data_IF_439883882053
#
_entry.id   IF_439883882053
#
_cell.length_a   1.000
_cell.length_b   1.000
_cell.length_c   1.000
_cell.angle_alpha   90.00
_cell.angle_beta   90.00
_cell.angle_gamma   90.00
#
_symmetry.space_group_name_H-M   'P 1'
#
loop_
_entity.id
_entity.type
_entity.pdbx_description
1 polymer ?
#
# COMPACT_ATOMS: atom_id res chain seq x y z
N UNK A 1 19.86 -22.91 -1.55
CA UNK A 1 18.08 -22.35 -1.80
C UNK A 1 17.44 -23.16 -3.15
N UNK A 2 17.03 -23.85 -3.58
CA UNK A 2 15.96 -24.14 -4.44
C UNK A 2 15.04 -23.77 -4.72
N UNK A 3 15.19 -22.54 -5.81
CA UNK A 3 14.04 -21.70 -6.15
C UNK A 3 13.03 -22.29 -7.18
N UNK A 4 12.35 -21.92 -7.41
CA UNK A 4 11.12 -22.74 -8.50
C UNK A 4 11.07 -22.70 -9.66
N UNK A 5 10.93 -23.32 -10.93
CA UNK A 5 11.00 -23.06 -12.08
C UNK A 5 9.63 -23.38 -12.64
N UNK A 6 9.19 -22.34 -13.08
CA UNK A 6 7.72 -22.19 -13.93
C UNK A 6 7.77 -22.57 -15.09
N UNK A 7 7.22 -23.05 -15.94
CA UNK A 7 6.82 -23.85 -17.02
C UNK A 7 5.46 -23.44 -17.66
N UNK A 8 5.18 -22.46 -18.25
CA UNK A 8 4.01 -22.49 -18.89
C UNK A 8 3.81 -22.63 -20.39
N UNK A 9 2.88 -24.12 -20.71
CA UNK A 9 2.84 -23.87 -22.37
C UNK A 9 1.51 -24.00 -22.97
N UNK A 10 1.27 -23.76 -23.91
CA UNK A 10 0.19 -23.74 -24.73
C UNK A 10 0.07 -24.80 -25.02
N UNK A 11 -1.22 -25.56 -25.20
CA UNK A 11 -1.79 -27.09 -25.30
C UNK A 11 -2.40 -27.14 -27.14
N UNK A 12 -3.18 -26.04 -27.49
CA UNK A 12 -3.48 -25.67 -28.42
C UNK A 12 -2.71 -25.46 -29.76
N UNK A 13 -3.47 -25.96 -30.67
CA UNK A 13 -2.96 -25.29 -32.00
C UNK A 13 -3.12 -23.59 -32.24
N UNK A 14 -2.56 -22.98 -33.05
CA UNK A 14 -2.79 -21.70 -33.02
C UNK A 14 -3.86 -21.51 -34.19
N UNK A 15 -4.98 -21.19 -33.88
CA UNK A 15 -6.27 -21.05 -35.44
C UNK A 15 -5.76 -20.60 -36.17
N UNK A 16 -5.99 -20.73 -37.42
CA UNK A 16 -5.32 -19.90 -38.93
C UNK A 16 -6.47 -18.89 -39.16
N UNK A 17 -7.66 -18.86 -38.81
CA UNK A 17 -8.95 -18.25 -39.10
C UNK A 17 -8.91 -16.89 -38.24
N UNK A 18 -8.85 -15.92 -38.92
CA UNK A 18 -9.36 -14.37 -38.45
C UNK A 18 -10.43 -14.16 -37.37
N UNK A 19 -11.36 -15.46 -37.07
CA UNK A 19 -12.88 -15.06 -36.61
C UNK A 19 -12.33 -15.67 -35.06
N UNK A 20 -11.02 -16.05 -34.89
CA UNK A 20 -10.75 -16.78 -33.21
C UNK A 20 -9.63 -16.20 -33.59
N UNK A 21 -9.43 -15.47 -32.04
CA UNK A 21 -8.96 -14.74 -31.36
C UNK A 21 -8.33 -15.54 -30.11
N UNK A 22 -7.00 -16.46 -30.69
CA UNK A 22 -6.30 -17.32 -29.60
C UNK A 22 -5.12 -16.81 -29.17
N UNK A 23 -4.80 -15.58 -28.39
CA UNK A 23 -3.42 -15.29 -27.93
C UNK A 23 -3.09 -15.47 -26.65
N UNK A 24 -2.34 -15.86 -26.19
CA UNK A 24 -2.29 -16.42 -24.44
C UNK A 24 -0.94 -15.84 -24.11
N UNK A 25 -1.06 -15.05 -23.02
CA UNK A 25 -0.59 -13.78 -22.89
C UNK A 25 -0.32 -13.95 -21.27
N UNK A 26 1.10 -14.01 -20.37
CA UNK A 26 1.50 -14.16 -18.97
C UNK A 26 1.42 -13.09 -18.66
N UNK A 27 0.47 -12.29 -17.87
CA UNK A 27 0.42 -11.40 -17.17
C UNK A 27 0.92 -10.98 -16.09
N UNK A 28 1.01 -11.42 -15.00
CA UNK A 28 1.88 -11.55 -14.05
C UNK A 28 1.66 -13.30 -13.38
N UNK A 29 2.73 -13.31 -12.67
CA UNK A 29 3.09 -14.59 -11.97
C UNK A 29 3.15 -13.98 -10.12
N UNK A 30 2.35 -14.22 -9.18
CA UNK A 30 2.32 -13.65 -8.04
C UNK A 30 3.00 -15.43 -6.43
N UNK A 31 3.83 -15.08 -5.95
CA UNK A 31 3.84 -15.72 -4.81
C UNK A 31 3.19 -15.32 -3.78
N UNK A 32 2.78 -16.06 -2.83
CA UNK A 32 1.91 -15.88 -2.13
C UNK A 32 3.19 -16.89 -0.24
N UNK A 33 3.99 -15.67 -0.11
CA UNK A 33 4.76 -16.52 0.78
C UNK A 33 4.37 -15.66 2.47
N UNK A 34 3.65 -16.81 3.41
CA UNK A 34 2.87 -16.66 4.60
C UNK A 34 4.15 -15.87 5.73
N UNK A 35 4.44 -15.06 5.98
CA UNK A 35 5.29 -14.83 6.78
C UNK A 35 4.88 -13.46 7.91
N UNK A 36 4.59 -14.46 9.59
CA UNK A 36 4.97 -13.08 10.51
C UNK A 36 5.87 -12.38 10.46
N UNK A 37 5.32 -11.04 9.94
CA UNK A 37 5.96 -9.89 10.12
C UNK A 37 5.29 -8.79 11.48
N UNK A 38 6.34 -8.63 12.73
CA UNK A 38 5.81 -7.45 13.65
C UNK A 38 6.69 -6.61 13.36
N UNK A 39 6.11 -5.37 13.36
CA UNK A 39 6.54 -4.09 13.15
C UNK A 39 6.06 -3.10 14.18
N UNK A 40 6.82 -3.72 15.25
CA UNK A 40 6.81 -2.24 16.76
C UNK A 40 7.15 -0.77 16.40
N UNK A 41 6.17 -0.05 16.36
CA UNK A 41 6.34 1.66 16.67
C UNK A 41 5.97 2.06 15.27
N UNK A 42 5.44 1.11 14.12
CA UNK A 42 5.06 1.34 12.83
C UNK A 42 3.40 1.09 12.69
N UNK A 43 2.71 2.17 12.13
CA UNK A 43 1.95 2.47 11.44
C UNK A 43 1.51 1.13 10.22
N UNK A 44 0.78 0.60 9.96
CA UNK A 44 0.57 -0.22 8.88
C UNK A 44 -0.62 0.14 8.27
N UNK A 45 -0.88 0.63 6.82
CA UNK A 45 -2.05 0.62 5.81
C UNK A 45 -1.66 -0.33 4.96
N UNK A 46 -3.31 -1.08 4.91
CA UNK A 46 -3.51 -2.25 4.04
C UNK A 46 -4.61 -1.82 3.30
N UNK A 47 -4.39 -2.04 2.19
CA UNK A 47 -6.04 -1.70 0.73
C UNK A 47 -5.98 -2.68 0.31
N UNK A 48 -6.69 -3.47 0.21
CA UNK A 48 -7.33 -4.25 -1.09
C UNK A 48 -8.71 -3.78 -2.24
N UNK A 49 -8.37 -3.86 -2.93
CA UNK A 49 -9.15 -3.78 -3.75
C UNK A 49 -9.42 -5.30 -4.92
N UNK A 50 -10.67 -5.57 -5.79
CA UNK A 50 -10.62 -5.85 -7.03
C UNK A 50 -10.46 -5.41 -8.12
N UNK A 51 -8.99 -5.88 -8.53
CA UNK A 51 -8.57 -5.42 -9.57
C UNK A 51 -9.17 -5.35 -11.13
N UNK A 52 -10.47 -6.08 -11.05
CA UNK A 52 -11.28 -5.52 -12.09
C UNK A 52 -11.88 -4.51 -11.91
N UNK A 53 -12.44 -3.99 -11.06
CA UNK A 53 -13.00 -2.27 -10.70
C UNK A 53 -11.86 -1.15 -11.58
N UNK A 54 -10.47 -1.64 -11.42
CA UNK A 54 -9.49 -0.21 -11.27
C UNK A 54 -8.74 -0.29 -12.71
N UNK A 55 -8.61 0.31 -13.62
CA UNK A 55 -7.56 0.36 -14.96
C UNK A 55 -5.87 0.55 -14.28
N UNK A 56 -6.06 1.12 -13.37
CA UNK A 56 -4.73 1.68 -12.78
C UNK A 56 -4.45 1.90 -11.35
N UNK A 57 -3.56 1.48 -10.95
CA UNK A 57 -3.42 1.63 -9.20
C UNK A 57 -4.39 3.08 -8.86
N UNK A 58 -4.87 3.06 -7.50
CA UNK A 58 -5.68 4.43 -7.60
C UNK A 58 -4.60 4.62 -6.42
N UNK A 59 -4.12 6.46 -6.77
CA UNK A 59 -3.82 7.03 -5.96
C UNK A 59 -4.29 6.76 -4.23
N UNK A 60 -3.68 6.52 -3.70
CA UNK A 60 -4.11 6.93 -1.76
C UNK A 60 -3.80 7.88 -1.15
N UNK A 61 -4.12 8.43 -0.48
CA UNK A 61 -4.02 9.95 0.21
C UNK A 61 -4.47 8.90 1.80
N UNK A 62 -4.03 9.43 2.78
CA UNK A 62 -3.88 8.90 3.93
C UNK A 62 -3.27 10.31 5.04
N UNK A 63 -4.45 11.19 6.21
CA UNK A 63 -4.11 11.71 6.96
C UNK A 63 -3.77 10.94 8.48
N UNK A 64 -2.79 9.86 8.44
CA UNK A 64 -2.54 9.41 9.89
C UNK A 64 -2.06 10.80 10.92
N UNK A 65 -3.33 10.74 12.07
CA UNK A 65 -2.50 10.95 13.02
C UNK A 65 -1.86 10.47 14.39
N UNK A 66 -0.43 10.42 13.76
CA UNK A 66 0.53 10.35 14.51
C UNK A 66 1.70 10.69 14.63
N UNK A 67 2.79 10.22 15.71
CA UNK A 67 3.27 10.78 17.11
C UNK A 67 3.39 11.85 17.69
N UNK A 68 2.82 11.75 18.81
CA UNK A 68 2.99 12.67 20.25
C UNK A 68 4.21 12.61 20.12
N UNK A 69 4.15 14.20 19.50
CA UNK A 69 5.74 15.02 19.83
C UNK A 69 5.26 16.17 20.87
N UNK A 70 6.91 16.83 21.41
CA UNK A 70 6.38 17.92 22.73
C UNK A 70 6.18 19.22 21.65
N UNK A 71 5.41 19.47 22.02
CA UNK A 71 4.57 21.28 21.34
C UNK A 71 4.69 22.10 22.50
N UNK A 72 4.70 23.23 21.91
CA UNK A 72 4.62 24.60 23.15
C UNK A 72 3.73 24.25 24.02
N UNK A 73 3.43 24.61 25.25
CA UNK A 73 2.56 24.42 26.59
C UNK A 73 1.34 25.47 25.65
N UNK A 74 1.40 26.25 25.37
CA UNK A 74 0.38 26.99 24.78
C UNK A 74 -0.01 27.20 23.06
N UNK A 75 0.19 26.38 22.48
CA UNK A 75 0.35 25.75 21.18
C UNK A 75 -0.70 24.69 21.47
N UNK A 76 -2.16 24.83 20.77
CA UNK A 76 -2.93 23.89 20.19
C UNK A 76 -3.18 23.18 18.74
N UNK A 77 -2.40 21.63 19.04
CA UNK A 77 -2.29 21.32 17.91
C UNK A 77 -3.64 21.03 16.81
N UNK A 78 -4.55 20.90 17.59
CA UNK A 78 -5.56 20.46 16.39
C UNK A 78 -6.22 21.82 15.58
N UNK A 79 -6.21 23.06 16.30
CA UNK A 79 -6.75 24.34 15.97
C UNK A 79 -5.66 25.01 15.06
N UNK A 80 -4.48 24.54 15.50
CA UNK A 80 -3.34 25.31 15.23
C UNK A 80 -2.74 26.76 15.93
N UNK A 81 -3.53 27.30 17.13
CA UNK A 81 -3.59 28.48 17.78
C UNK A 81 -2.54 28.53 18.77
N UNK A 82 -1.86 29.47 19.16
CA UNK A 82 -1.58 29.76 20.39
C UNK A 82 -1.92 30.93 20.86
N UNK A 83 -2.19 30.04 22.99
CA UNK A 83 -2.65 31.08 23.91
C UNK A 83 -1.88 31.66 24.75
N UNK A 84 -1.59 33.21 24.27
CA UNK A 84 -0.63 33.34 25.34
C UNK A 84 0.76 33.93 24.87
N UNK A 85 1.95 34.25 25.85
CA UNK A 85 3.07 34.20 25.48
C UNK A 85 3.41 32.59 26.23
N UNK A 86 4.37 32.23 25.30
CA UNK A 86 4.81 30.98 25.74
C UNK A 86 6.29 30.83 27.00
N UNK A 87 6.08 30.06 28.13
CA UNK A 87 7.12 30.79 29.21
C UNK A 87 7.99 28.86 28.98
N UNK A 88 8.20 28.89 27.82
CA UNK A 88 9.51 27.66 27.37
C UNK A 88 9.02 26.37 27.83
N UNK A 89 8.35 26.08 28.51
CA UNK A 89 7.18 24.85 28.82
C UNK A 89 6.59 23.85 27.69
N UNK A 90 6.66 22.81 27.71
CA UNK A 90 6.81 21.89 26.18
C UNK A 90 5.15 20.89 27.50
N UNK A 91 4.47 20.64 26.60
CA UNK A 91 3.64 19.82 26.49
C UNK A 91 3.55 18.41 25.51
N UNK A 92 3.60 17.10 26.05
CA UNK A 92 3.05 16.32 25.13
C UNK A 92 1.79 16.37 24.50
N UNK A 93 1.67 16.49 22.82
CA UNK A 93 0.45 16.10 21.59
C UNK A 93 0.95 15.93 20.26
#
# INVERSE_FOLDING_TARGET
HSGWQVRVRRLTPKQTTNRIADAMVVEAITEVIDAKLSYPETALLFVQFDAKQFRNIPQISCEPKMRIIRVPANYDPESRHYSGVWDGSFKWA
#
